data_IF_678265602402
#
_entry.id   IF_678265602402
#
_cell.length_a   1.000
_cell.length_b   1.000
_cell.length_c   1.000
_cell.angle_alpha   90.00
_cell.angle_beta   90.00
_cell.angle_gamma   90.00
#
_symmetry.space_group_name_H-M   'P 1'
#
loop_
_entity.id
_entity.type
_entity.pdbx_description
1 polymer ?
#
# COMPACT_ATOMS: atom_id res chain seq x y z
N UNK A 1 -15.33 -35.44 -4.16
CA UNK A 1 -15.55 -34.72 -5.22
C UNK A 1 -14.64 -33.43 -4.98
N UNK A 2 -14.13 -33.03 -6.11
CA UNK A 2 -13.22 -31.83 -6.22
C UNK A 2 -13.79 -31.02 -5.77
N UNK A 3 -13.90 -29.97 -4.89
CA UNK A 3 -14.79 -28.37 -4.63
C UNK A 3 -14.77 -27.65 -5.49
N UNK A 4 -13.15 -27.76 -6.19
CA UNK A 4 -12.85 -26.20 -7.07
C UNK A 4 -11.47 -27.39 -7.67
N UNK A 5 -11.09 -26.29 -8.76
CA UNK A 5 -10.39 -26.89 -10.11
C UNK A 5 -8.97 -25.78 -9.56
N UNK A 6 -9.29 -24.83 -8.92
CA UNK A 6 -8.35 -24.00 -8.20
C UNK A 6 -7.45 -24.77 -7.53
N UNK A 7 -5.82 -24.93 -8.16
CA UNK A 7 -5.02 -25.59 -7.01
C UNK A 7 -4.24 -24.51 -6.50
N UNK A 8 -3.92 -24.86 -5.13
CA UNK A 8 -3.01 -24.80 -4.11
C UNK A 8 -1.78 -24.16 -4.68
N UNK A 9 -0.79 -23.10 -4.76
CA UNK A 9 0.13 -22.94 -5.10
C UNK A 9 1.35 -23.81 -3.82
N UNK A 10 1.28 -23.42 -2.77
CA UNK A 10 2.32 -23.82 -1.89
C UNK A 10 1.59 -24.10 -0.09
N UNK A 11 1.69 -25.13 0.46
CA UNK A 11 0.95 -25.39 1.31
C UNK A 11 1.46 -24.23 2.91
N UNK A 12 2.54 -24.06 3.09
CA UNK A 12 3.00 -22.54 3.35
C UNK A 12 1.94 -21.81 3.31
N UNK A 13 1.11 -21.37 2.12
CA UNK A 13 0.16 -20.40 2.10
C UNK A 13 -1.33 -20.76 2.24
N UNK A 14 -1.30 -21.31 2.68
CA UNK A 14 -2.62 -21.72 3.38
C UNK A 14 -2.73 -20.99 4.97
N UNK A 15 -4.00 -20.74 5.17
CA UNK A 15 -4.13 -19.44 6.52
C UNK A 15 -5.30 -20.09 6.75
N UNK A 16 -5.75 -20.62 7.94
CA UNK A 16 -7.34 -20.86 8.57
C UNK A 16 -7.54 -19.46 8.91
N UNK A 17 -8.74 -19.10 8.29
CA UNK A 17 -9.56 -18.06 9.33
C UNK A 17 -10.80 -18.40 10.04
N UNK A 18 -11.71 -17.45 10.55
CA UNK A 18 -12.58 -18.26 11.53
C UNK A 18 -13.23 -19.37 11.17
N UNK A 19 -14.17 -18.99 10.24
CA UNK A 19 -15.08 -20.12 9.51
C UNK A 19 -14.58 -20.44 8.11
N UNK A 20 -13.29 -20.34 7.65
CA UNK A 20 -12.91 -20.26 5.88
C UNK A 20 -11.18 -20.63 5.74
N UNK A 21 -11.13 -21.14 5.15
CA UNK A 21 -9.54 -21.51 4.96
C UNK A 21 -9.21 -20.45 3.29
N UNK A 22 -7.92 -19.66 3.78
CA UNK A 22 -7.76 -18.94 2.97
C UNK A 22 -6.36 -19.76 2.38
N UNK A 23 -6.38 -19.93 1.16
CA UNK A 23 -5.05 -19.97 0.60
C UNK A 23 -4.88 -19.47 -0.99
N UNK A 24 -3.45 -19.57 -1.60
CA UNK A 24 -2.80 -18.65 -2.95
C UNK A 24 -3.12 -19.50 -4.09
N UNK A 25 -3.85 -19.65 -5.21
CA UNK A 25 -3.76 -19.99 -6.61
C UNK A 25 -3.22 -19.16 -7.33
N UNK A 26 -3.39 -19.63 -8.54
CA UNK A 26 -2.89 -18.82 -9.73
C UNK A 26 -3.71 -17.54 -10.13
N UNK A 27 -4.74 -17.82 -9.94
CA UNK A 27 -6.06 -16.66 -9.95
C UNK A 27 -6.01 -15.89 -9.49
N UNK A 28 -5.24 -15.85 -7.92
CA UNK A 28 -5.31 -14.84 -6.22
C UNK A 28 -5.83 -15.58 -5.30
N UNK A 29 -6.01 -14.72 -4.30
CA UNK A 29 -6.29 -15.31 -2.97
C UNK A 29 -7.38 -15.83 -3.01
N UNK A 30 -7.50 -16.95 -2.66
CA UNK A 30 -9.35 -17.95 -2.32
C UNK A 30 -9.52 -18.09 -0.92
N UNK A 31 -10.64 -17.88 -0.77
CA UNK A 31 -11.75 -18.54 0.55
C UNK A 31 -12.01 -19.55 -0.07
N UNK A 32 -12.07 -21.00 1.07
CA UNK A 32 -13.03 -22.08 0.81
C UNK A 32 -13.65 -21.85 2.21
N UNK A 33 -14.67 -22.16 2.11
CA UNK A 33 -15.82 -22.41 3.08
C UNK A 33 -16.81 -23.45 2.74
N UNK A 34 -16.46 -24.21 3.68
CA UNK A 34 -17.58 -25.59 3.42
C UNK A 34 -17.08 -26.41 1.38
N UNK A 35 -17.93 -26.31 0.89
CA UNK A 35 -18.14 -26.69 -0.16
C UNK A 35 -18.19 -25.67 -1.33
N UNK A 36 -17.90 -23.97 -1.03
CA UNK A 36 -17.65 -23.19 -1.44
C UNK A 36 -16.25 -22.64 -2.02
N UNK A 37 -15.68 -21.98 -2.95
CA UNK A 37 -14.94 -21.67 -3.24
C UNK A 37 -14.88 -19.88 -3.52
N UNK A 38 -14.34 -18.82 -3.01
CA UNK A 38 -14.63 -17.47 -3.17
C UNK A 38 -13.28 -16.69 -3.78
N UNK A 39 -13.31 -16.08 -4.72
CA UNK A 39 -11.92 -15.46 -4.96
C UNK A 39 -12.50 -14.10 -3.91
N UNK A 40 -11.11 -13.92 -2.79
CA UNK A 40 -11.37 -12.59 -2.31
C UNK A 40 -10.31 -11.65 -3.03
N UNK A 41 -9.06 -11.90 -3.84
CA UNK A 41 -8.63 -10.80 -4.53
C UNK A 41 -7.69 -11.33 -5.30
N UNK A 42 -7.66 -11.04 -7.04
CA UNK A 42 -7.11 -11.18 -7.59
C UNK A 42 -5.57 -11.03 -7.55
N UNK A 43 -4.61 -12.09 -8.27
CA UNK A 43 -3.03 -11.86 -7.65
C UNK A 43 -2.92 -10.18 -8.81
N UNK A 44 -2.17 -9.39 -8.01
CA UNK A 44 -2.02 -8.35 -8.74
C UNK A 44 -0.62 -8.65 -9.59
N UNK A 45 -0.68 -8.03 -10.67
CA UNK A 45 0.88 -8.16 -11.39
C UNK A 45 1.84 -7.10 -11.04
N UNK A 46 1.11 -6.06 -10.68
CA UNK A 46 2.13 -4.69 -10.71
C UNK A 46 3.37 -4.96 -9.16
N UNK A 47 4.98 -4.35 -9.34
CA UNK A 47 5.36 -4.03 -8.39
C UNK A 47 4.67 -2.65 -7.56
N UNK A 48 4.17 -2.66 -6.50
CA UNK A 48 4.56 -1.17 -5.86
C UNK A 48 4.98 -0.50 -6.21
N UNK A 49 5.16 0.64 -7.08
CA UNK A 49 5.43 1.95 -7.99
C UNK A 49 6.66 2.42 -6.59
N UNK A 50 7.92 2.47 -6.80
CA UNK A 50 8.87 3.27 -6.73
C UNK A 50 8.05 4.73 -6.89
N UNK A 51 8.38 5.27 -5.35
CA UNK A 51 8.78 6.64 -5.05
C UNK A 51 9.46 7.12 -6.92
N UNK A 52 8.64 8.10 -7.68
CA UNK A 52 9.66 9.32 -8.44
C UNK A 52 11.25 9.70 -7.34
N UNK A 53 12.30 9.35 -7.79
CA UNK A 53 13.01 9.61 -7.52
C UNK A 53 13.27 11.48 -7.83
N UNK A 54 13.60 12.17 -6.70
CA UNK A 54 13.70 13.36 -7.18
C UNK A 54 15.32 13.95 -6.54
N UNK A 55 16.02 14.03 -7.63
CA UNK A 55 17.11 14.04 -7.41
C UNK A 55 17.54 15.45 -6.76
N UNK A 56 17.02 16.07 -5.97
CA UNK A 56 17.00 17.32 -5.79
C UNK A 56 16.64 17.67 -3.84
N UNK A 57 16.44 16.15 -3.71
CA UNK A 57 15.89 16.34 -2.32
C UNK A 57 16.65 15.32 -1.38
N UNK A 58 17.44 15.59 -0.31
CA UNK A 58 17.92 14.95 0.88
C UNK A 58 17.24 14.37 1.78
N UNK A 59 15.46 14.15 1.71
CA UNK A 59 14.78 13.51 1.85
C UNK A 59 14.58 12.13 1.19
N UNK A 60 15.01 12.02 0.66
CA UNK A 60 14.72 10.32 -0.72
C UNK A 60 14.24 9.28 1.20
N UNK A 61 13.13 9.21 1.45
CA UNK A 61 12.68 8.26 1.86
C UNK A 61 13.12 7.13 0.28
N UNK A 62 14.23 6.10 0.46
CA UNK A 62 14.55 5.08 -0.36
C UNK A 62 13.67 4.01 -0.21
N UNK A 63 12.15 3.88 -0.75
CA UNK A 63 11.45 2.82 -0.94
C UNK A 63 12.29 1.94 -1.57
N UNK A 64 13.31 0.86 -0.91
CA UNK A 64 14.33 0.20 -1.31
C UNK A 64 14.02 -0.13 -2.91
N UNK A 65 14.87 -0.08 -3.66
CA UNK A 65 15.08 -0.76 -4.63
C UNK A 65 14.41 -2.49 -5.16
N UNK A 66 14.61 -3.14 -4.11
CA UNK A 66 13.96 -4.03 -4.02
C UNK A 66 12.67 -5.00 -3.82
N UNK A 67 11.73 -3.87 -4.04
CA UNK A 67 9.73 -4.40 -4.59
C UNK A 67 10.06 -4.88 -6.20
N UNK A 68 9.68 -6.24 -5.74
CA UNK A 68 9.25 -7.65 -6.51
C UNK A 68 7.79 -7.19 -7.03
N UNK A 69 7.74 -7.65 -8.15
CA UNK A 69 6.12 -8.44 -8.20
C UNK A 69 5.49 -9.33 -7.43
N UNK A 70 4.08 -9.22 -6.57
CA UNK A 70 4.08 -10.10 -6.06
C UNK A 70 3.96 -11.51 -6.83
N UNK A 71 3.58 -11.93 -7.98
CA UNK A 71 3.87 -13.24 -8.84
C UNK A 71 5.11 -13.87 -8.30
N UNK A 72 6.33 -12.87 -8.41
CA UNK A 72 7.65 -12.89 -8.18
C UNK A 72 7.92 -13.52 -6.80
N UNK A 73 7.43 -12.85 -5.60
CA UNK A 73 7.69 -12.56 -4.17
C UNK A 73 7.14 -13.45 -3.94
N UNK A 74 5.98 -14.25 -4.00
CA UNK A 74 5.69 -15.80 -3.57
C UNK A 74 6.30 -16.99 -4.14
N UNK A 75 6.93 -16.66 -5.07
CA UNK A 75 8.04 -17.64 -5.50
C UNK A 75 8.97 -18.28 -4.13
N UNK A 76 9.24 -19.46 -4.02
CA UNK A 76 10.16 -20.03 -3.31
C UNK A 76 9.91 -20.33 -1.36
N UNK A 77 10.41 -19.07 -0.71
CA UNK A 77 10.29 -19.52 0.59
C UNK A 77 8.95 -18.18 1.53
N UNK A 78 8.02 -18.58 0.36
CA UNK A 78 7.00 -17.84 1.17
C UNK A 78 5.97 -18.27 2.19
N UNK A 79 5.59 -17.83 3.21
CA UNK A 79 4.54 -18.12 4.26
C UNK A 79 3.67 -17.17 4.47
N UNK A 80 2.34 -17.42 4.96
CA UNK A 80 0.85 -16.52 5.10
C UNK A 80 1.00 -16.86 6.65
N UNK A 81 0.09 -15.55 7.15
CA UNK A 81 -0.27 -15.74 8.49
C UNK A 81 -1.47 -15.25 8.30
N UNK A 82 -2.17 -14.80 9.28
CA UNK A 82 -3.39 -14.02 9.71
C UNK A 82 -3.25 -13.69 10.96
N UNK A 83 -3.56 -11.71 10.92
CA UNK A 83 -3.59 -11.27 11.90
C UNK A 83 -5.21 -11.30 12.50
N UNK A 84 -5.64 -11.83 13.09
CA UNK A 84 -7.25 -11.73 13.58
C UNK A 84 -7.41 -10.31 14.20
N UNK A 85 -7.14 -9.10 14.41
CA UNK A 85 -7.53 -8.27 15.42
C UNK A 85 -7.08 -7.02 14.32
N UNK A 86 -6.79 -7.40 13.40
CA UNK A 86 -6.50 -6.60 11.61
C UNK A 86 -7.27 -6.71 11.02
N UNK A 87 -8.01 -8.13 10.53
CA UNK A 87 -8.20 -8.75 9.22
C UNK A 87 -6.97 -8.83 8.48
N UNK A 88 -6.17 -9.15 8.79
CA UNK A 88 -5.01 -9.07 7.54
C UNK A 88 -3.92 -10.04 7.19
N UNK A 89 -3.90 -10.34 6.01
CA UNK A 89 -3.49 -11.97 5.34
C UNK A 89 -2.06 -10.83 5.13
N UNK A 90 -0.96 -11.35 6.12
CA UNK A 90 0.11 -11.23 5.97
C UNK A 90 1.16 -12.45 4.93
N UNK A 91 1.91 -11.95 4.07
CA UNK A 91 2.63 -13.08 2.85
C UNK A 91 3.99 -12.54 3.54
N UNK A 92 4.85 -13.24 4.11
CA UNK A 92 5.65 -13.32 4.14
C UNK A 92 7.03 -14.27 3.32
N UNK A 93 7.89 -13.35 2.48
CA UNK A 93 9.04 -14.29 1.80
C UNK A 93 10.52 -13.66 2.87
N UNK A 94 10.80 -14.68 3.46
CA UNK A 94 12.41 -14.55 4.10
C UNK A 94 13.55 -13.36 3.18
N UNK A 95 13.38 -14.04 2.10
CA UNK A 95 14.64 -13.43 1.26
C UNK A 95 14.73 -11.84 0.74
N UNK A 96 13.28 -11.27 1.56
CA UNK A 96 12.97 -9.94 1.22
C UNK A 96 13.42 -8.96 2.42
N UNK A 97 12.84 -7.83 2.62
CA UNK A 97 13.20 -6.78 3.58
C UNK A 97 11.93 -6.20 3.95
N UNK A 98 10.59 -6.54 3.16
CA UNK A 98 9.04 -6.74 2.74
C UNK A 98 8.26 -7.89 3.29
N UNK A 99 6.66 -7.07 3.78
CA UNK A 99 5.73 -8.12 3.16
C UNK A 99 4.89 -7.38 2.27
N UNK A 100 3.81 -8.13 1.91
CA UNK A 100 3.13 -8.18 1.47
C UNK A 100 1.38 -8.17 2.53
N UNK A 101 0.90 -7.20 2.20
CA UNK A 101 -0.27 -7.28 2.94
C UNK A 101 -1.52 -6.96 2.93
N UNK A 102 -2.54 -8.25 2.61
CA UNK A 102 -4.06 -8.30 2.43
C UNK A 102 -5.08 -7.72 3.57
N UNK A 103 -5.79 -6.55 3.38
CA UNK A 103 -6.85 -6.31 4.22
C UNK A 103 -7.85 -6.87 3.60
N UNK A 104 -8.66 -7.64 4.83
CA UNK A 104 -9.45 -8.24 4.16
C UNK A 104 -11.06 -6.98 4.50
N UNK A 105 -11.49 -6.81 5.27
CA UNK A 105 -12.09 -5.50 5.49
C UNK A 105 -12.88 -4.44 4.10
N UNK A 106 -11.35 -4.07 3.33
CA UNK A 106 -11.97 -3.07 2.61
C UNK A 106 -11.02 -4.10 0.83
N UNK A 107 -10.72 -5.53 1.25
CA UNK A 107 -9.63 -6.06 -0.28
C UNK A 107 -8.49 -5.28 -0.52
N UNK A 108 -8.05 -4.45 0.14
CA UNK A 108 -6.58 -3.05 0.13
C UNK A 108 -5.27 -4.36 0.13
N UNK A 109 -4.70 -3.91 -0.81
CA UNK A 109 -2.69 -4.59 -0.37
C UNK A 109 -2.04 -3.09 -0.52
N UNK A 110 -1.26 -3.75 0.84
CA UNK A 110 -0.07 -2.92 0.70
C UNK A 110 1.35 -3.77 1.21
N UNK A 111 2.59 -2.78 1.16
CA UNK A 111 3.84 -2.96 1.72
C UNK A 111 3.86 -2.81 2.95
N UNK A 112 4.55 -3.52 3.61
CA UNK A 112 5.18 -3.15 5.17
C UNK A 112 6.93 -3.62 4.93
N UNK A 113 7.57 -2.48 5.37
CA UNK A 113 8.64 -2.93 5.39
C UNK A 113 8.91 -3.63 7.00
N UNK A 114 9.95 -4.86 6.77
CA UNK A 114 10.07 -5.30 7.91
C UNK A 114 11.20 -6.23 7.71
N UNK A 115 11.75 -6.68 8.88
CA UNK A 115 12.94 -7.44 9.35
C UNK A 115 12.72 -8.62 9.47
N UNK A 116 11.47 -9.23 9.44
CA UNK A 116 10.68 -10.70 9.81
C UNK A 116 11.36 -11.41 9.18
N UNK A 117 11.83 -12.78 9.39
CA UNK A 117 12.02 -13.68 8.62
C UNK A 117 11.28 -15.25 8.80
N UNK A 118 10.35 -15.12 9.44
CA UNK A 118 9.40 -16.23 9.82
C UNK A 118 8.22 -15.76 10.45
N UNK A 119 7.30 -16.74 10.08
CA UNK A 119 5.60 -16.32 10.55
C UNK A 119 5.17 -17.72 11.20
N UNK A 120 4.91 -17.39 12.70
CA UNK A 120 4.39 -18.46 12.85
C UNK A 120 2.81 -18.06 13.61
N UNK A 121 1.67 -19.07 12.87
CA UNK A 121 0.40 -18.69 12.47
C UNK A 121 0.06 -19.41 14.10
N UNK A 122 0.02 -19.07 15.43
CA UNK A 122 -0.62 -19.39 16.14
C UNK A 122 -1.88 -18.99 16.61
N UNK A 123 -3.44 -19.53 16.09
CA UNK A 123 -4.41 -19.05 16.38
C UNK A 123 -5.02 -18.81 17.61
N UNK A 124 -5.38 -17.84 18.08
CA UNK A 124 -5.96 -16.22 17.72
C UNK A 124 -4.60 -15.34 17.69
N UNK A 125 -3.43 -15.92 17.89
CA UNK A 125 -2.31 -15.06 17.50
C UNK A 125 -1.72 -15.25 16.57
N UNK A 126 -0.53 -14.05 15.96
CA UNK A 126 0.47 -14.18 14.57
C UNK A 126 1.91 -13.84 15.17
N UNK A 127 2.56 -14.35 15.26
CA UNK A 127 3.93 -13.85 16.02
C UNK A 127 4.68 -13.90 14.71
N UNK A 128 5.81 -12.62 14.68
CA UNK A 128 6.68 -13.03 13.56
C UNK A 128 8.32 -12.73 14.43
N UNK A 129 9.07 -13.73 13.04
CA UNK A 129 10.51 -13.86 14.33
C UNK A 129 11.70 -13.50 12.96
N UNK A 130 13.04 -12.73 13.78
CA UNK A 130 13.90 -12.16 12.77
C UNK A 130 14.88 -13.00 13.12
N UNK A 131 15.71 -12.36 12.29
CA UNK A 131 16.78 -13.36 11.99
C UNK A 131 18.19 -13.49 13.63
N UNK A 132 17.75 -12.74 14.31
CA UNK A 132 18.27 -12.73 16.06
C UNK A 132 17.34 -13.51 16.73
N UNK A 133 16.49 -13.94 16.24
CA UNK A 133 15.37 -14.77 16.81
C UNK A 133 14.60 -13.58 18.15
N UNK A 134 14.41 -12.56 17.59
CA UNK A 134 13.36 -11.98 18.55
C UNK A 134 11.91 -11.95 17.79
N UNK A 135 11.08 -12.25 18.74
CA UNK A 135 9.95 -12.42 18.31
C UNK A 135 8.77 -11.42 18.53
N UNK A 136 8.18 -10.72 17.67
CA UNK A 136 7.13 -10.36 17.67
C UNK A 136 5.82 -10.86 17.53
N UNK A 137 4.77 -9.73 18.48
CA UNK A 137 3.50 -10.41 17.85
C UNK A 137 2.58 -9.07 17.66
N UNK A 138 2.06 -9.85 16.49
CA UNK A 138 1.69 -8.78 15.01
C UNK A 138 0.39 -8.79 15.50
N UNK A 139 -0.37 -9.37 16.78
CA UNK A 139 -1.81 -9.16 17.32
C UNK A 139 -1.95 -7.86 18.12
N UNK A 140 -0.86 -7.70 19.09
CA UNK A 140 -0.68 -7.12 19.89
C UNK A 140 -1.09 -5.64 19.32
N UNK A 141 -1.44 -4.74 20.20
CA UNK A 141 -1.26 -2.93 19.52
C UNK A 141 0.27 -2.35 19.84
N UNK A 142 0.39 -2.19 18.65
CA UNK A 142 1.99 -1.41 18.51
C UNK A 142 2.24 0.27 19.06
N UNK A 143 2.76 0.02 20.35
CA UNK A 143 3.47 1.02 20.88
C UNK A 143 4.64 1.75 20.46
N UNK A 144 4.98 2.19 19.10
CA UNK A 144 6.12 2.59 18.42
C UNK A 144 5.56 3.10 17.52
N UNK A 145 6.23 4.29 17.50
CA UNK A 145 6.34 5.13 16.02
C UNK A 145 6.64 4.31 14.98
N UNK A 146 5.37 4.74 13.88
CA UNK A 146 6.06 4.29 12.83
C UNK A 146 6.35 5.02 11.51
N UNK A 147 7.44 4.38 10.53
CA UNK A 147 7.12 5.05 9.49
C UNK A 147 5.95 4.45 8.43
N UNK A 148 5.43 5.32 7.68
CA UNK A 148 4.73 4.97 6.67
C UNK A 148 4.99 6.09 5.10
N UNK A 149 4.23 5.07 4.11
CA UNK A 149 5.03 5.89 2.88
C UNK A 149 3.41 5.23 2.31
N UNK A 150 2.43 5.87 1.81
CA UNK A 150 1.47 5.79 0.91
C UNK A 150 1.32 6.71 -0.75
N UNK A 151 1.53 5.71 -1.10
CA UNK A 151 1.70 6.52 -3.20
C UNK A 151 0.25 5.99 -3.80
N UNK A 152 -0.26 7.04 -4.29
CA UNK A 152 -1.36 6.68 -5.14
C UNK A 152 -0.90 6.42 -6.91
N UNK A 153 -1.38 5.32 -7.52
CA UNK A 153 -0.98 4.75 -8.74
C UNK A 153 -1.35 5.98 -9.65
N UNK A 154 -0.84 6.21 -11.11
CA UNK A 154 -1.35 7.38 -11.61
C UNK A 154 -2.88 7.49 -12.02
N UNK A 155 -2.91 9.03 -11.47
CA UNK A 155 -4.28 9.12 -11.42
C UNK A 155 -4.50 9.87 -12.65
N UNK A 156 -5.57 9.56 -13.58
CA UNK A 156 -5.55 10.40 -14.93
C UNK A 156 -7.09 11.05 -14.58
N UNK A 157 -6.45 11.72 -14.53
CA UNK A 157 -7.76 13.35 -14.43
C UNK A 157 -8.11 14.09 -15.66
N UNK A 158 -9.17 12.89 -16.46
CA UNK A 158 -9.89 13.02 -17.48
C UNK A 158 -9.08 12.60 -18.56
N UNK A 159 -9.88 12.18 -19.82
CA UNK A 159 -9.30 12.12 -21.09
C UNK A 159 -8.82 13.16 -21.64
N UNK A 160 -7.68 13.29 -22.78
CA UNK A 160 -7.36 13.62 -23.68
C UNK A 160 -7.25 15.63 -23.96
N UNK A 161 -7.11 16.09 -22.48
CA UNK A 161 -7.41 17.56 -22.65
C UNK A 161 -6.54 17.48 -21.59
N UNK A 162 -5.42 18.86 -21.77
CA UNK A 162 -4.08 19.39 -21.21
C UNK A 162 -4.94 19.88 -19.97
N UNK A 163 -4.88 19.52 -18.57
CA UNK A 163 -5.18 20.34 -17.50
C UNK A 163 -4.32 20.68 -16.23
N UNK A 164 -4.45 21.70 -16.13
CA UNK A 164 -3.62 22.41 -15.01
C UNK A 164 -4.26 22.09 -13.28
N UNK A 165 -3.85 21.48 -12.80
CA UNK A 165 -4.37 21.39 -11.82
C UNK A 165 -3.77 22.64 -10.66
N UNK A 166 -5.75 22.92 -10.20
CA UNK A 166 -5.52 24.86 -9.38
C UNK A 166 -5.37 24.27 -8.17
N UNK A 167 -6.18 23.31 -7.49
CA UNK A 167 -6.51 22.89 -5.85
C UNK A 167 -6.15 21.91 -6.10
N UNK A 168 -5.91 21.36 -4.87
CA UNK A 168 -6.08 19.75 -4.48
C UNK A 168 -6.66 19.84 -3.11
N UNK A 169 -7.62 18.89 -2.74
CA UNK A 169 -8.04 19.42 -1.68
C UNK A 169 -8.16 17.87 -0.68
N UNK A 170 -7.45 18.01 0.48
CA UNK A 170 -7.35 16.54 0.87
C UNK A 170 -8.45 16.60 2.33
N UNK A 171 -9.65 16.01 2.35
CA UNK A 171 -10.24 15.51 3.54
C UNK A 171 -9.81 14.72 4.38
N UNK A 172 -9.20 14.96 5.28
CA UNK A 172 -8.27 13.83 6.54
C UNK A 172 -8.62 14.40 8.05
N UNK A 173 -9.07 13.48 8.92
CA UNK A 173 -8.66 13.60 10.35
C UNK A 173 -7.51 13.50 10.05
N UNK A 174 -6.35 13.88 11.37
CA UNK A 174 -5.32 13.53 11.26
C UNK A 174 -4.75 14.30 13.22
N UNK A 175 -3.95 13.57 13.45
CA UNK A 175 -3.45 13.35 14.76
C UNK A 175 -2.74 13.21 15.54
N UNK A 176 -1.31 13.46 16.06
CA UNK A 176 -0.26 13.69 15.94
C UNK A 176 0.67 12.60 15.34
N UNK A 177 0.70 13.02 13.72
CA UNK A 177 1.71 12.89 12.80
C UNK A 177 2.72 13.67 12.25
N UNK A 178 2.85 13.34 11.87
CA UNK A 178 4.82 14.31 10.75
C UNK A 178 4.79 13.55 9.60
N UNK A 179 3.88 13.97 8.49
CA UNK A 179 4.13 13.52 7.22
C UNK A 179 4.33 14.96 6.26
N UNK A 180 5.19 14.43 5.05
CA UNK A 180 5.21 15.25 3.93
C UNK A 180 4.45 14.72 2.95
N UNK A 181 3.74 15.43 2.33
CA UNK A 181 3.26 15.18 0.93
C UNK A 181 3.32 16.00 -0.10
N UNK A 182 3.90 14.74 -1.08
CA UNK A 182 4.47 15.17 -2.20
C UNK A 182 3.46 15.11 -3.60
N UNK A 183 3.43 15.99 -4.34
CA UNK A 183 2.38 15.89 -5.98
C UNK A 183 3.04 15.72 -7.09
N UNK A 184 3.72 14.85 -7.36
CA UNK A 184 4.19 14.40 -8.68
C UNK A 184 3.23 14.60 -10.38
N UNK A 185 3.58 15.11 -11.39
CA UNK A 185 2.95 15.31 -12.26
C UNK A 185 3.87 14.57 -13.55
N UNK A 186 3.33 14.14 -14.63
CA UNK A 186 3.58 13.52 -15.86
C UNK A 186 2.84 13.76 -17.38
N UNK A 187 3.51 13.18 -18.27
CA UNK A 187 2.91 13.20 -19.23
C UNK A 187 2.24 11.81 -19.45
N UNK A 188 2.86 10.85 -18.98
CA UNK A 188 2.86 9.35 -19.91
C UNK A 188 2.60 8.52 -17.97
N UNK A 189 2.03 7.46 -17.90
CA UNK A 189 1.71 6.91 -16.95
C UNK A 189 3.21 6.17 -16.25
N UNK A 190 3.82 5.70 -17.26
CA UNK A 190 5.17 5.32 -16.38
C UNK A 190 5.61 6.20 -17.29
N UNK A 191 5.79 7.61 -17.35
CA UNK A 191 7.25 8.27 -17.94
C UNK A 191 7.27 9.13 -16.57
N UNK A 192 8.71 9.91 -16.93
CA UNK A 192 9.37 10.44 -16.11
C UNK A 192 8.33 11.55 -15.04
N UNK A 193 8.28 11.67 -13.80
CA UNK A 193 7.27 12.73 -12.59
C UNK A 193 8.11 13.28 -12.62
N UNK A 194 7.39 14.79 -12.61
CA UNK A 194 8.25 15.66 -12.34
C UNK A 194 7.64 16.65 -11.02
N UNK A 195 8.45 16.64 -10.10
CA UNK A 195 7.66 17.17 -8.27
C UNK A 195 6.94 18.94 -8.62
N UNK A 196 5.69 18.42 -8.21
CA UNK A 196 5.15 19.78 -8.50
C UNK A 196 4.44 20.72 -7.37
N UNK A 197 4.44 19.74 -5.85
CA UNK A 197 4.39 20.68 -4.77
C UNK A 197 5.18 19.27 -3.53
N UNK A 198 5.25 19.78 -2.56
CA UNK A 198 5.46 19.91 -1.51
C UNK A 198 5.17 20.40 -0.39
N UNK A 199 4.09 19.75 0.92
CA UNK A 199 4.19 20.66 2.04
C UNK A 199 3.82 19.63 3.60
N UNK A 200 4.32 20.19 4.28
CA UNK A 200 4.02 19.20 5.20
C UNK A 200 3.11 19.30 6.35
N UNK A 201 2.92 18.29 6.81
CA UNK A 201 0.93 17.74 7.83
C UNK A 201 1.60 17.60 9.02
N UNK A 202 2.16 18.66 9.92
CA UNK A 202 2.28 17.85 11.18
C UNK A 202 1.55 18.76 12.68
N UNK A 203 1.36 17.96 13.26
CA UNK A 203 0.48 17.91 14.53
C UNK A 203 -1.30 17.59 13.95
N UNK A 204 -1.99 17.99 14.72
CA UNK A 204 -3.55 17.96 14.32
C UNK A 204 -4.10 18.67 13.56
N UNK A 205 -4.71 18.43 12.28
CA UNK A 205 -5.67 18.68 11.43
C UNK A 205 -6.76 18.41 11.17
N UNK A 206 -7.66 18.85 11.76
CA UNK A 206 -8.98 19.12 11.66
C UNK A 206 -9.32 19.32 10.48
N UNK A 207 -10.14 18.09 9.73
CA UNK A 207 -10.83 18.62 8.32
C UNK A 207 -10.22 18.73 6.91
N UNK A 208 -10.18 19.55 6.78
CA UNK A 208 -9.87 19.83 5.01
C UNK A 208 -8.33 20.76 4.88
N UNK A 209 -7.69 20.07 4.43
CA UNK A 209 -6.26 20.44 3.43
C UNK A 209 -6.43 20.85 2.39
N UNK A 210 -6.34 22.37 2.12
CA UNK A 210 -6.42 22.91 0.66
C UNK A 210 -4.49 22.81 -0.03
N UNK A 211 -4.36 22.47 -0.79
CA UNK A 211 -3.00 23.00 -1.83
C UNK A 211 -3.13 23.67 -3.00
N UNK A 212 -2.13 24.52 -3.50
CA UNK A 212 -2.67 25.48 -4.33
C UNK A 212 -0.79 24.34 -5.64
N UNK A 213 -0.91 23.51 -6.17
CA UNK A 213 0.30 23.25 -6.51
C UNK A 213 0.69 24.20 -8.17
N UNK A 214 1.82 24.84 -8.14
CA UNK A 214 2.03 25.56 -9.47
C UNK A 214 2.71 24.95 -10.41
N UNK A 215 1.84 24.43 -11.28
CA UNK A 215 2.25 22.94 -12.18
C UNK A 215 1.90 23.71 -13.62
N UNK A 216 3.14 22.94 -14.81
CA UNK A 216 2.53 22.64 -16.12
C UNK A 216 1.43 21.88 -15.79
N UNK A 217 0.73 21.81 -17.39
CA UNK A 217 -0.43 20.97 -17.52
C UNK A 217 0.23 19.58 -17.54
N UNK A 218 -0.45 18.62 -16.83
CA UNK A 218 0.03 17.63 -16.59
C UNK A 218 -1.12 16.28 -16.96
N UNK A 219 -0.90 14.74 -18.07
CA UNK A 219 -2.16 14.28 -18.15
C UNK A 219 -1.83 13.09 -16.67
N UNK A 220 -1.42 12.85 -16.26
CA UNK A 220 -1.31 11.97 -14.67
C UNK A 220 -0.35 12.91 -13.71
N UNK A 221 -0.94 12.42 -12.80
CA UNK A 221 -1.09 13.39 -11.09
C UNK A 221 -0.73 11.48 -10.40
N UNK A 222 0.41 11.76 -9.42
CA UNK A 222 0.59 11.10 -8.26
C UNK A 222 0.60 11.84 -6.65
N UNK A 223 0.02 11.42 -5.98
CA UNK A 223 0.57 11.95 -4.66
C UNK A 223 1.00 10.67 -3.73
N UNK A 224 1.55 11.39 -2.83
CA UNK A 224 2.34 10.30 -1.64
C UNK A 224 1.91 11.44 -0.22
N UNK A 225 2.33 10.83 0.83
CA UNK A 225 1.99 10.89 2.14
C UNK A 225 3.16 9.97 2.65
N UNK A 226 4.37 10.61 3.10
CA UNK A 226 5.58 9.70 3.69
C UNK A 226 5.85 10.25 5.05
N UNK A 227 6.16 9.54 5.95
CA UNK A 227 6.69 10.30 7.43
C UNK A 227 6.19 9.28 8.59
N UNK A 228 6.52 9.90 9.89
CA UNK A 228 6.39 9.08 11.05
C UNK A 228 4.75 9.51 11.72
N UNK A 229 4.04 8.32 11.76
CA UNK A 229 3.18 8.26 12.94
C UNK A 229 3.29 8.25 13.92
N UNK A 230 2.81 8.64 15.28
CA UNK A 230 2.97 8.14 16.51
C UNK A 230 2.07 7.03 16.52
N UNK A 231 2.39 5.85 17.81
CA UNK A 231 1.29 4.65 17.89
C UNK A 231 0.11 5.13 18.36
N UNK A 232 0.08 6.61 19.18
CA UNK A 232 -1.39 7.16 19.54
C UNK A 232 -1.67 7.92 18.60
N UNK A 233 -1.12 7.91 16.73
CA UNK A 233 -1.68 8.75 16.18
C UNK A 233 -2.89 8.01 15.48
N UNK A 234 -3.94 9.06 14.63
CA UNK A 234 -4.62 9.14 14.25
C UNK A 234 -4.69 9.42 12.40
N UNK A 235 -4.96 8.79 11.67
CA UNK A 235 -4.67 9.25 10.07
C UNK A 235 -5.43 8.59 9.00
N UNK A 236 -6.37 9.50 8.88
CA UNK A 236 -7.60 9.07 8.51
C UNK A 236 -7.75 10.00 7.11
N UNK A 237 -7.91 9.31 6.02
CA UNK A 237 -8.03 10.06 4.31
C UNK A 237 -9.28 9.40 4.11
N UNK A 238 -10.45 10.76 4.16
CA UNK A 238 -11.64 10.66 4.06
C UNK A 238 -11.84 10.91 2.51
N UNK A 239 -11.27 11.92 2.14
CA UNK A 239 -11.58 12.15 0.62
C UNK A 239 -10.16 12.84 -0.12
N UNK A 240 -10.29 12.59 -1.46
CA UNK A 240 -9.05 14.02 -1.98
C UNK A 240 -9.81 14.38 -3.61
N UNK A 241 -9.92 15.57 -3.56
CA UNK A 241 -10.79 15.89 -4.62
C UNK A 241 -9.76 17.20 -5.54
N UNK A 242 -9.68 16.82 -6.65
CA UNK A 242 -9.17 17.61 -7.67
C UNK A 242 -10.11 18.98 -8.13
N UNK A 243 -9.13 19.98 -8.31
CA UNK A 243 -10.06 21.46 -8.79
C UNK A 243 -9.03 21.32 -10.26
N UNK A 244 -9.74 21.61 -11.40
CA UNK A 244 -9.07 21.37 -12.42
C UNK A 244 -8.90 22.59 -13.61
N UNK A 245 -7.97 23.63 -14.21
CA UNK A 245 -8.76 24.37 -15.00
C UNK A 245 -8.38 24.09 -16.30
N UNK A 246 -9.16 23.76 -17.49
CA UNK A 246 -8.68 23.48 -18.53
C UNK A 246 -7.94 24.40 -19.05
N UNK A 247 -6.79 23.82 -19.94
CA UNK A 247 -5.80 25.15 -20.60
C UNK A 247 -6.53 24.46 -22.23
N UNK A 248 -6.75 25.93 -22.84
CA UNK A 248 -7.40 25.74 -23.83
C UNK A 248 -6.72 25.43 -25.04
N UNK A 249 -5.56 24.56 -24.74
CA UNK A 249 -5.59 23.75 -26.08
C UNK A 249 -5.14 22.42 -26.09
N UNK A 250 -6.00 22.04 -27.36
CA UNK A 250 -6.41 20.35 -27.61
C UNK A 250 -5.27 19.99 -27.51
N UNK A 251 -4.94 18.57 -27.01
CA UNK A 251 -3.47 17.90 -27.87
C UNK A 251 -4.28 17.47 -29.35
N UNK A 252 -2.98 17.95 -30.07
CA UNK A 252 -2.88 17.42 -31.73
C UNK A 252 -2.06 16.11 -31.58
#
# INVERSE_FOLDING_TARGET
HPVNREVCLSSNLIVPIDNAVVYLSEQGVMALQGAESNLLSPVFGGVPDALPQDSSDGDSISLSEDFVPFRKYIQGKCTAGYNYIRQEIIFLNADYRFCYVLGLSFSSWYCRIVDWKYLYNLYPGLLAGDESGRLYDLCSEVQSDMQISVITRPIKLLPDIYKRVSHIALRCSVQRVDLVCKVWGAQEAEGRYSLLYRFRIAGDVPGQIRMRPVSPPFKYHRIAWCGTVSSDAHFDVIDLGFDLVSSGKKLR
#
